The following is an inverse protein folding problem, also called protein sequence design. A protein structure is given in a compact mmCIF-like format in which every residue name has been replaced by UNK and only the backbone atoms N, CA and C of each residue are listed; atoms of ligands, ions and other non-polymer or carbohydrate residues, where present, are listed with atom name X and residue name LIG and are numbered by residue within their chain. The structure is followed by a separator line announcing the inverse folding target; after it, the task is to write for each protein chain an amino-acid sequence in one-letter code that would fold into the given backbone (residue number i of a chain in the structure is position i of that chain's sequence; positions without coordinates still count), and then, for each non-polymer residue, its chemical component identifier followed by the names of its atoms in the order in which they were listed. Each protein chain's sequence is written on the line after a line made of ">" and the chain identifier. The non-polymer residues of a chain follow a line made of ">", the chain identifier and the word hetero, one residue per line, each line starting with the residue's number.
data_IF_369065234251
#
_entry.id   IF_369065234251
#
_cell.length_a   1.000
_cell.length_b   1.000
_cell.length_c   1.000
_cell.angle_alpha   90.00
_cell.angle_beta   90.00
_cell.angle_gamma   90.00
#
_symmetry.space_group_name_H-M   'P 1'
#
loop_
_entity.id
_entity.type
_entity.pdbx_description
1 polymer ?
#
# COMPACT_ATOMS: atom_id res chain seq x y z
N UNK A 1 -21.10 18.21 -34.05
CA UNK A 1 -20.09 18.92 -33.36
C UNK A 1 -19.63 18.15 -32.35
N UNK A 2 -18.74 17.75 -31.59
CA UNK A 2 -18.60 17.49 -30.52
C UNK A 2 -17.47 18.03 -29.90
N UNK A 3 -18.25 18.35 -28.56
CA UNK A 3 -17.51 19.22 -27.42
C UNK A 3 -16.36 18.34 -26.77
N UNK A 4 -15.20 18.88 -26.91
CA UNK A 4 -14.38 18.39 -26.27
C UNK A 4 -14.41 18.32 -24.44
N UNK A 5 -14.25 17.28 -23.94
CA UNK A 5 -14.12 17.74 -22.46
C UNK A 5 -12.61 18.30 -22.33
N UNK A 6 -12.86 19.24 -21.66
CA UNK A 6 -11.76 20.04 -20.81
C UNK A 6 -10.80 19.42 -19.90
N UNK A 7 -9.74 18.77 -20.04
CA UNK A 7 -9.05 18.48 -18.79
C UNK A 7 -8.91 19.43 -17.84
N UNK A 8 -9.44 18.92 -16.82
CA UNK A 8 -9.06 19.19 -15.44
C UNK A 8 -7.67 19.60 -15.32
N UNK A 9 -7.51 20.41 -14.64
CA UNK A 9 -5.87 20.80 -14.07
C UNK A 9 -5.36 19.47 -13.13
N UNK A 10 -4.60 19.05 -13.42
CA UNK A 10 -4.32 17.83 -12.78
C UNK A 10 -3.45 18.87 -11.38
N UNK A 11 -3.89 19.00 -10.78
CA UNK A 11 -2.79 19.09 -9.42
C UNK A 11 -1.84 17.98 -8.95
N UNK A 12 -0.34 18.07 -10.22
CA UNK A 12 0.31 17.13 -9.89
C UNK A 12 1.34 16.93 -8.69
N UNK A 13 0.75 16.49 -8.10
CA UNK A 13 1.04 14.92 -6.68
C UNK A 13 1.73 14.34 -7.03
N UNK A 14 2.99 14.67 -7.21
CA UNK A 14 3.99 13.35 -8.23
C UNK A 14 4.07 12.21 -7.09
N UNK A 15 3.57 11.14 -7.01
CA UNK A 15 3.12 10.27 -6.36
C UNK A 15 4.49 9.35 -6.39
N UNK A 16 5.52 9.12 -5.29
CA UNK A 16 6.57 8.13 -5.26
C UNK A 16 6.61 6.81 -5.31
N UNK A 17 7.31 6.01 -6.11
CA UNK A 17 7.37 4.87 -5.71
C UNK A 17 7.88 3.93 -4.83
N UNK A 18 7.81 2.72 -4.87
CA UNK A 18 8.32 1.76 -3.99
C UNK A 18 10.24 1.68 -3.99
N UNK A 19 10.47 2.06 -4.82
CA UNK A 19 12.26 1.89 -4.75
C UNK A 19 12.89 3.37 -4.31
N UNK A 20 12.11 5.00 -4.31
CA UNK A 20 12.32 5.67 -3.41
C UNK A 20 12.34 5.99 -2.49
N UNK A 21 11.49 4.51 -1.96
CA UNK A 21 11.44 5.13 -0.40
C UNK A 21 12.76 5.00 0.32
N UNK A 22 13.01 5.45 1.28
CA UNK A 22 13.69 5.64 2.76
C UNK A 22 13.44 5.73 4.10
N UNK A 23 13.70 5.09 4.87
CA UNK A 23 14.24 4.59 6.13
C UNK A 23 13.54 5.93 6.68
N UNK A 24 12.46 5.55 7.83
CA UNK A 24 12.22 6.85 8.67
C UNK A 24 10.29 7.09 8.48
N UNK A 25 10.21 8.35 8.64
CA UNK A 25 9.27 9.18 8.43
C UNK A 25 8.82 9.81 7.10
N UNK A 26 7.92 9.16 6.41
CA UNK A 26 7.71 9.63 4.89
C UNK A 26 7.50 10.44 4.96
N UNK A 27 7.72 11.64 4.27
CA UNK A 27 7.04 13.17 4.06
C UNK A 27 6.29 12.85 2.08
N UNK A 28 6.65 11.68 1.24
CA UNK A 28 6.14 11.62 0.26
C UNK A 28 4.62 10.66 0.46
N UNK A 29 4.15 10.79 -0.87
CA UNK A 29 2.94 9.84 -0.99
C UNK A 29 2.82 8.96 -1.70
N UNK A 30 2.35 7.64 -2.00
CA UNK A 30 2.40 6.96 -2.73
C UNK A 30 1.30 6.35 -3.28
N UNK A 31 0.58 6.25 -4.24
CA UNK A 31 -0.33 6.07 -5.43
C UNK A 31 0.05 4.50 -4.84
N UNK A 32 -1.17 3.30 -4.00
CA UNK A 32 -0.51 2.22 -4.76
C UNK A 32 -1.83 0.70 -4.80
N UNK A 33 -1.94 0.08 -5.44
CA UNK A 33 -2.99 -0.89 -5.27
C UNK A 33 -2.48 -1.82 -4.26
N UNK A 34 -3.91 -1.87 -3.36
CA UNK A 34 -4.56 -3.10 -2.40
C UNK A 34 -4.74 -3.97 -3.08
N UNK A 35 -3.84 -5.53 -2.78
CA UNK A 35 -3.75 -6.50 -3.27
C UNK A 35 -4.65 -7.09 -2.05
N UNK A 36 -4.62 -7.56 -0.59
CA UNK A 36 -4.63 -8.69 0.02
C UNK A 36 -4.32 -7.80 1.91
N UNK A 37 -5.11 -8.06 2.66
CA UNK A 37 -4.68 -7.84 4.07
C UNK A 37 -5.27 -9.33 4.93
N UNK A 38 -4.10 -9.53 5.62
CA UNK A 38 -4.02 -10.16 6.73
C UNK A 38 -4.15 -10.13 7.96
N UNK A 39 -4.68 -10.65 9.01
CA UNK A 39 -3.93 -10.71 10.84
C UNK A 39 -2.78 -11.19 10.94
N UNK A 40 -1.94 -10.32 11.65
CA UNK A 40 -0.80 -10.44 11.79
C UNK A 40 -0.67 -10.78 13.44
N UNK A 41 -0.51 -12.57 13.58
CA UNK A 41 -0.31 -12.93 15.07
C UNK A 41 1.21 -13.06 15.36
N UNK A 42 1.51 -12.96 16.99
CA UNK A 42 2.33 -13.41 17.49
C UNK A 42 2.11 -14.83 17.97
N UNK A 43 3.04 -15.74 17.03
CA UNK A 43 3.15 -16.93 17.24
C UNK A 43 3.58 -17.61 18.86
N UNK A 44 4.76 -16.72 18.89
CA UNK A 44 5.08 -16.82 20.30
C UNK A 44 4.61 -16.83 21.74
N UNK A 45 3.68 -15.84 21.40
CA UNK A 45 2.68 -15.30 22.64
C UNK A 45 1.29 -16.04 21.89
N UNK A 46 1.23 -17.33 22.27
CA UNK A 46 -0.23 -17.64 21.72
C UNK A 46 -0.84 -17.30 20.88
N UNK A 47 -0.18 -17.03 19.64
CA UNK A 47 -1.09 -16.49 18.56
C UNK A 47 -1.76 -14.96 18.88
N UNK A 48 -1.19 -14.44 19.61
CA UNK A 48 -1.98 -12.78 20.03
C UNK A 48 -1.78 -12.50 18.80
N UNK A 49 -3.03 -11.11 18.54
CA UNK A 49 -3.21 -10.46 17.04
C UNK A 49 -2.03 -9.08 17.77
N UNK A 50 -1.66 -8.82 16.68
CA UNK A 50 -0.28 -7.70 16.88
C UNK A 50 -1.01 -6.29 15.78
N UNK A 51 -1.62 -7.03 15.31
CA UNK A 51 -1.81 -5.91 13.40
C UNK A 51 -2.57 -6.41 12.51
N UNK A 52 -2.27 -5.86 11.35
CA UNK A 52 -2.60 -6.46 10.27
C UNK A 52 -1.49 -6.10 9.67
N UNK A 53 -1.16 -7.34 8.80
CA UNK A 53 -0.59 -7.11 7.41
C UNK A 53 -1.22 -6.92 5.98
N UNK A 54 -0.77 -5.71 5.16
CA UNK A 54 -1.13 -5.82 4.05
C UNK A 54 -0.32 -5.53 3.18
N UNK A 55 -0.59 -5.97 1.64
CA UNK A 55 0.23 -6.53 0.40
C UNK A 55 -0.41 -5.25 -0.51
N UNK A 56 1.19 -4.64 -0.92
CA UNK A 56 0.79 -3.28 -1.94
C UNK A 56 1.67 -3.85 -3.39
N UNK A 57 0.89 -2.92 -4.21
CA UNK A 57 1.82 -3.08 -5.21
C UNK A 57 1.84 -1.17 -5.80
N UNK A 58 2.44 -0.80 -6.56
CA UNK A 58 3.12 0.55 -7.08
C UNK A 58 3.03 0.41 -8.62
N UNK A 59 3.41 1.46 -9.67
CA UNK A 59 2.84 1.25 -10.97
C UNK A 59 3.88 0.29 -11.90
N UNK A 60 5.11 0.15 -11.01
CA UNK A 60 6.57 -0.75 -11.66
C UNK A 60 5.83 -2.40 -11.54
N UNK A 61 6.47 -3.07 -12.77
CA UNK A 61 6.05 -3.88 -12.86
C UNK A 61 6.45 -5.67 -11.98
N UNK A 62 5.82 -6.15 -11.06
CA UNK A 62 6.24 -6.64 -9.81
C UNK A 62 6.68 -6.06 -8.64
N UNK A 63 6.78 -5.15 -8.55
CA UNK A 63 6.46 -4.26 -7.47
C UNK A 63 5.87 -4.11 -6.29
N UNK A 64 6.13 -4.88 -4.98
CA UNK A 64 5.37 -5.56 -4.29
C UNK A 64 6.31 -5.12 -2.77
N UNK A 65 5.40 -4.32 -2.13
CA UNK A 65 5.97 -3.70 -0.56
C UNK A 65 4.63 -4.65 0.13
N UNK A 66 4.97 -4.87 1.23
CA UNK A 66 4.06 -4.89 2.86
C UNK A 66 3.73 -4.58 3.40
N UNK A 67 2.85 -4.10 4.07
CA UNK A 67 2.90 -2.38 4.90
C UNK A 67 1.90 -3.21 6.50
N UNK A 68 2.14 -2.67 7.46
CA UNK A 68 1.69 -3.26 9.00
C UNK A 68 1.29 -1.93 9.50
N UNK A 69 -0.12 -2.28 10.23
CA UNK A 69 -0.48 -2.12 11.22
C UNK A 69 -0.99 -2.33 12.35
N UNK A 70 -0.62 -1.53 12.95
CA UNK A 70 -0.31 -2.47 14.93
C UNK A 70 -1.83 -2.62 15.58
N UNK A 71 -2.04 -3.38 15.98
CA UNK A 71 -3.16 -3.43 17.04
C UNK A 71 -3.91 -2.75 17.08
N UNK A 72 -3.55 -1.21 17.75
CA UNK A 72 -4.00 -0.14 17.98
C UNK A 72 -4.64 0.55 17.26
N UNK A 73 -4.47 0.34 15.93
CA UNK A 73 -4.68 0.87 14.66
C UNK A 73 -5.62 0.18 13.43
N UNK A 74 -5.65 -1.07 14.15
CA UNK A 74 -5.76 -2.00 12.84
C UNK A 74 -7.47 -2.00 12.55
N UNK A 75 -8.43 -1.81 13.26
CA UNK A 75 -9.81 -1.42 12.94
C UNK A 75 -9.70 0.08 11.81
N UNK A 76 -9.27 1.43 12.62
CA UNK A 76 -9.65 2.18 12.11
C UNK A 76 -8.67 2.17 10.55
N UNK A 77 -7.98 1.65 10.21
CA UNK A 77 -7.53 1.41 8.88
C UNK A 77 -8.62 0.15 7.93
N UNK A 78 -8.89 -0.68 8.76
CA UNK A 78 -9.36 -1.92 7.89
C UNK A 78 -10.31 -1.25 7.08
N UNK A 79 -11.31 -0.51 6.89
CA UNK A 79 -12.27 0.21 6.18
C UNK A 79 -11.74 0.41 5.08
N UNK A 80 -11.08 1.35 4.94
CA UNK A 80 -10.08 2.26 4.05
C UNK A 80 -9.37 0.89 3.13
N UNK A 81 -9.17 -0.37 3.51
CA UNK A 81 -8.87 -1.29 2.11
C UNK A 81 -9.08 -2.42 1.95
N UNK A 82 -9.43 -2.33 0.69
CA UNK A 82 -10.75 -2.85 0.26
C UNK A 82 -9.85 -3.40 -1.07
N UNK A 83 -10.22 -4.79 -1.21
CA UNK A 83 -9.05 -5.93 -2.35
C UNK A 83 -9.40 -5.38 -3.79
N UNK A 84 -7.98 -4.88 -4.73
CA UNK A 84 -8.37 -4.26 -5.55
C UNK A 84 -8.70 -3.15 -5.57
N UNK A 85 -8.64 -2.51 -4.58
CA UNK A 85 -8.81 -0.53 -4.55
C UNK A 85 -7.69 -0.10 -5.05
N UNK A 86 -6.84 1.30 -5.21
CA UNK A 86 -6.27 2.04 -5.71
C UNK A 86 -6.36 3.03 -4.37
N UNK A 87 -5.26 2.89 -3.61
CA UNK A 87 -4.91 3.76 -2.57
C UNK A 87 -3.98 5.07 -2.52
N UNK A 88 -4.23 6.31 -2.28
CA UNK A 88 -2.99 7.03 -1.90
C UNK A 88 -3.36 7.08 -0.47
N UNK A 89 -1.59 6.73 -0.18
CA UNK A 89 -1.14 6.67 1.30
C UNK A 89 -0.06 7.71 1.56
N UNK A 90 -0.55 8.77 2.24
CA UNK A 90 0.69 9.79 3.10
C UNK A 90 0.54 9.99 4.42
N UNK A 91 1.61 10.20 4.89
CA UNK A 91 1.97 10.46 6.28
C UNK A 91 2.35 8.94 7.06
N UNK A 92 3.06 8.43 6.22
CA UNK A 92 3.66 6.75 6.65
C UNK A 92 4.89 6.41 7.40
N UNK A 93 5.68 5.70 7.60
CA UNK A 93 6.92 5.55 8.08
C UNK A 93 7.54 4.53 7.22
N UNK A 94 8.33 4.53 6.99
CA UNK A 94 9.06 2.90 5.93
C UNK A 94 9.88 2.29 7.20
N UNK A 95 9.95 1.01 7.76
CA UNK A 95 11.10 0.15 8.12
C UNK A 95 11.79 -0.39 7.41
N UNK A 96 13.06 -1.41 8.08
CA UNK A 96 13.71 -2.24 7.72
C UNK A 96 12.78 -3.85 8.10
N UNK A 97 12.53 -4.53 7.25
CA UNK A 97 12.37 -5.76 6.67
C UNK A 97 13.17 -6.85 8.37
N UNK A 98 12.72 -7.51 8.95
CA UNK A 98 13.47 -8.44 9.19
C UNK A 98 13.53 -9.53 8.38
N UNK A 99 14.52 -10.32 8.16
CA UNK A 99 14.80 -11.07 7.67
C UNK A 99 14.29 -12.86 7.70
N UNK A 100 14.06 -13.08 9.21
CA UNK A 100 13.03 -14.07 9.55
C UNK A 100 12.15 -14.57 9.00
N UNK A 101 11.48 -13.52 8.38
CA UNK A 101 9.84 -13.89 7.79
C UNK A 101 9.56 -12.49 6.65
N UNK A 102 10.23 -12.95 5.44
CA UNK A 102 10.19 -12.34 4.38
C UNK A 102 8.67 -12.26 3.60
N UNK A 103 7.95 -11.66 3.44
CA UNK A 103 6.34 -11.43 2.96
C UNK A 103 6.93 -11.11 1.37
N UNK A 104 7.58 -10.49 1.03
CA UNK A 104 7.83 -9.56 -0.59
C UNK A 104 9.56 -9.24 -0.46
N UNK A 105 10.12 -9.68 -1.81
CA UNK A 105 11.48 -9.50 -2.19
C UNK A 105 12.02 -7.72 -1.17
N UNK A 106 10.87 -6.94 -1.35
CA UNK A 106 11.68 -5.24 -1.18
C UNK A 106 11.99 -5.68 0.35
N UNK A 107 13.01 -4.79 0.38
CA UNK A 107 13.97 -4.86 1.84
C UNK A 107 13.21 -3.56 2.76
N UNK A 108 12.24 -3.19 2.77
CA UNK A 108 11.49 -2.28 3.55
C UNK A 108 9.77 -2.36 3.58
N UNK A 109 9.35 -2.50 4.42
CA UNK A 109 7.55 -2.23 4.66
C UNK A 109 7.04 -0.75 5.03
N UNK A 110 6.13 -0.95 4.91
CA UNK A 110 5.37 0.53 5.36
C UNK A 110 4.32 0.61 6.63
N UNK A 111 5.05 1.00 7.14
CA UNK A 111 4.27 1.36 8.65
C UNK A 111 3.25 2.38 9.03
N UNK A 112 2.27 2.19 9.46
CA UNK A 112 1.07 2.88 9.43
C UNK A 112 1.19 3.19 10.64
N UNK A 113 0.81 5.04 11.36
CA UNK A 113 1.26 5.61 12.12
C UNK A 113 -0.28 6.08 12.56
N UNK A 114 -0.69 6.80 13.55
CA UNK A 114 -1.53 7.40 13.81
C UNK A 114 -2.13 8.85 12.85
N UNK A 115 -0.69 8.56 11.92
CA UNK A 115 -1.10 10.44 11.37
C UNK A 115 -1.39 10.25 9.70
N UNK A 116 -1.01 8.65 9.70
CA UNK A 116 -1.29 7.92 8.17
C UNK A 116 -2.70 8.37 7.63
N UNK A 117 -2.67 8.82 6.08
CA UNK A 117 -3.57 9.04 5.48
C UNK A 117 -4.13 8.05 4.22
N UNK A 118 -5.16 7.84 4.39
CA UNK A 118 -5.89 6.55 2.94
C UNK A 118 -6.70 7.02 2.42
N UNK A 119 -6.63 7.55 1.27
CA UNK A 119 -7.60 8.06 0.50
C UNK A 119 -7.82 7.25 -0.60
N UNK A 120 -9.10 6.99 -1.08
CA UNK A 120 -9.23 5.90 -2.47
C UNK A 120 -9.08 7.28 -3.73
N UNK A 121 -8.14 6.58 -4.37
CA UNK A 121 -7.60 7.19 -6.00
C UNK A 121 -8.54 6.91 -6.88
N UNK A 122 -9.33 7.98 -7.56
CA UNK A 122 -10.59 7.35 -8.37
C UNK A 122 -9.32 7.57 -10.23
N UNK A 123 -8.13 8.90 -9.89
CA UNK A 123 -7.62 8.76 -11.56
C UNK A 123 -6.35 8.55 -11.58
N UNK A 124 -5.65 7.91 -10.96
CA UNK A 124 -4.58 7.03 -11.31
C UNK A 124 -4.76 5.89 -11.35
N UNK A 125 -6.03 5.37 -11.32
CA UNK A 125 -5.88 3.45 -11.97
C UNK A 125 -5.55 3.05 -12.67
N UNK A 126 -5.37 4.29 -14.09
CA UNK A 126 -4.49 3.74 -14.85
C UNK A 126 -2.97 3.51 -14.93
N UNK A 127 -2.44 4.16 -13.66
CA UNK A 127 -0.74 4.15 -13.48
C UNK A 127 -0.44 3.05 -12.99
N UNK A 128 -1.53 2.60 -12.15
CA UNK A 128 -0.94 1.27 -11.99
C UNK A 128 -1.77 -0.21 -12.60
N UNK A 129 -1.37 -0.48 -13.36
CA UNK A 129 -1.45 -1.27 -14.24
C UNK A 129 -2.70 -2.95 -13.67
N UNK A 130 -3.62 -2.84 -14.77
CA UNK A 130 -4.59 -3.80 -14.39
C UNK A 130 -4.10 -5.11 -14.41
N UNK A 131 -3.17 -5.36 -15.47
CA UNK A 131 -2.53 -6.71 -16.30
C UNK A 131 -1.41 -6.94 -14.59
N UNK A 132 -0.70 -6.09 -14.36
CA UNK A 132 0.28 -6.17 -12.65
C UNK A 132 -0.59 -6.80 -11.64
N UNK A 133 -1.83 -6.26 -11.39
CA UNK A 133 -3.20 -7.09 -10.63
C UNK A 133 -3.84 -8.24 -10.80
N UNK A 134 -3.70 -7.85 -12.03
CA UNK A 134 -4.10 -9.90 -12.45
C UNK A 134 -3.04 -11.08 -12.24
N UNK A 135 -2.07 -10.53 -12.20
CA UNK A 135 -0.98 -11.38 -12.33
C UNK A 135 -0.24 -11.37 -10.71
N UNK A 136 -0.62 -10.80 -10.13
CA UNK A 136 -0.47 -10.68 -8.74
C UNK A 136 -1.56 -11.43 -8.15
N UNK A 137 -2.25 -11.19 -8.44
CA UNK A 137 -3.92 -11.81 -7.69
C UNK A 137 -3.57 -13.23 -8.37
N UNK A 138 -3.02 -14.01 -8.89
CA UNK A 138 -2.70 -15.64 -8.96
C UNK A 138 -1.64 -15.92 -8.18
N UNK A 139 -0.92 -15.08 -7.84
CA UNK A 139 0.27 -15.90 -7.34
C UNK A 139 0.05 -15.56 -5.72
N UNK A 140 -1.01 -14.90 -5.36
CA UNK A 140 -1.92 -15.01 -3.78
C UNK A 140 -3.03 -16.07 -3.45
N UNK A 141 -3.45 -17.07 -4.50
CA UNK A 141 -3.85 -18.19 -4.47
C UNK A 141 -3.13 -19.12 -3.55
#
# INVERSE_FOLDING_TARGET
>A
MFLSASSVPQTGVRHSTFESLRLGRSSQSIASGFLRLWDSLNFKKDMEFVGITVLFLDKKVNSVIHGFTPLGRANHYRSSLKAGSIVKIDHFEVARCSSMYKITDHPFLICFISLTIIDEVITDAHEINFQSRLDCSTISK
#
